data_IF_683692364221
#
_entry.id   IF_683692364221
#
_cell.length_a   1.000
_cell.length_b   1.000
_cell.length_c   1.000
_cell.angle_alpha   90.00
_cell.angle_beta   90.00
_cell.angle_gamma   90.00
#
_symmetry.space_group_name_H-M   'P 1'
#
loop_
_entity.id
_entity.type
_entity.pdbx_description
1 polymer ?
#
# COMPACT_ATOMS: atom_id res chain seq x y z
N UNK A 1 2.92 -5.05 17.79
CA UNK A 1 3.45 -4.60 18.82
C UNK A 1 1.77 -4.05 19.52
N UNK A 2 2.03 -4.27 21.17
CA UNK A 2 0.55 -3.98 21.69
C UNK A 2 1.54 -3.22 22.92
N UNK A 3 0.61 -2.02 23.18
CA UNK A 3 0.96 -0.93 24.21
C UNK A 3 -0.54 -0.77 25.03
N UNK A 4 -0.20 -1.15 26.24
CA UNK A 4 -1.21 -0.46 27.48
C UNK A 4 -0.79 1.26 27.74
N UNK A 5 -1.79 2.00 28.02
CA UNK A 5 -1.66 3.65 27.98
C UNK A 5 -2.74 3.32 29.49
N UNK A 6 -2.17 4.36 29.81
CA UNK A 6 -3.38 4.10 31.77
C UNK A 6 -3.70 5.94 31.91
N UNK A 7 -3.36 6.80 30.49
CA UNK A 7 -3.73 8.17 31.04
C UNK A 7 -4.08 8.36 29.69
N UNK A 8 -4.94 9.95 29.52
CA UNK A 8 -4.50 10.58 28.16
C UNK A 8 -3.35 11.35 27.79
N UNK A 9 -2.53 11.22 28.42
CA UNK A 9 -1.02 11.76 28.59
C UNK A 9 0.12 10.70 28.00
N UNK A 10 -0.47 9.63 28.44
CA UNK A 10 0.68 8.53 27.95
C UNK A 10 0.34 8.22 26.90
N UNK A 11 -1.10 7.67 26.12
CA UNK A 11 -1.69 7.85 25.19
C UNK A 11 -0.89 9.33 24.50
N UNK A 12 -0.62 10.73 24.23
CA UNK A 12 -0.12 11.33 24.06
C UNK A 12 1.06 11.54 23.95
N UNK A 13 2.03 11.07 24.99
CA UNK A 13 3.64 10.57 24.69
C UNK A 13 3.39 9.82 23.93
N UNK A 14 2.72 8.43 23.52
CA UNK A 14 3.29 7.48 22.84
C UNK A 14 3.14 7.90 21.20
N UNK A 15 1.81 8.82 20.87
CA UNK A 15 1.68 9.85 19.77
C UNK A 15 2.68 10.24 19.22
N UNK A 16 3.44 11.47 20.17
CA UNK A 16 4.94 11.87 19.95
C UNK A 16 5.98 11.43 19.90
N UNK A 17 6.16 10.23 20.53
CA UNK A 17 7.59 9.47 20.26
C UNK A 17 7.44 8.47 19.28
N UNK A 18 5.85 8.11 18.29
CA UNK A 18 5.77 7.84 17.11
C UNK A 18 5.76 8.72 16.17
N UNK A 19 5.43 9.88 16.48
CA UNK A 19 5.47 11.13 15.06
C UNK A 19 7.22 11.45 14.91
N UNK A 20 8.19 11.41 15.64
CA UNK A 20 9.23 11.96 15.23
C UNK A 20 9.91 10.75 14.43
N UNK A 21 9.26 9.82 13.95
CA UNK A 21 9.70 8.91 12.58
C UNK A 21 9.36 9.16 11.58
N UNK A 22 8.10 10.06 11.44
CA UNK A 22 7.85 10.02 10.28
C UNK A 22 8.20 11.31 9.03
N UNK A 23 8.34 11.50 8.01
CA UNK A 23 8.90 12.85 7.15
C UNK A 23 7.67 13.29 6.26
N UNK A 24 6.75 12.78 6.23
CA UNK A 24 5.32 13.06 5.00
C UNK A 24 5.48 11.82 3.80
N UNK A 25 4.13 11.43 3.26
CA UNK A 25 3.73 10.75 2.38
C UNK A 25 3.53 9.47 3.42
N UNK A 26 3.28 9.20 4.66
CA UNK A 26 2.77 8.42 5.79
C UNK A 26 1.55 8.36 5.51
N UNK A 27 0.64 7.45 5.90
CA UNK A 27 -1.01 6.99 6.26
C UNK A 27 -0.56 6.60 7.25
N UNK A 28 -1.67 7.31 8.39
CA UNK A 28 -1.65 5.79 9.64
C UNK A 28 -3.46 5.73 9.75
N UNK A 29 -3.99 4.34 10.28
CA UNK A 29 -5.11 4.26 9.60
C UNK A 29 -5.36 4.22 11.44
N UNK A 30 -6.35 4.94 12.19
CA UNK A 30 -6.90 5.25 13.71
C UNK A 30 -8.00 4.48 13.61
N UNK A 31 -8.24 2.87 14.08
CA UNK A 31 -9.34 1.95 14.29
C UNK A 31 -10.27 2.17 15.96
N UNK A 32 -11.08 2.15 16.09
CA UNK A 32 -11.23 1.94 17.80
C UNK A 32 -12.81 2.95 17.49
N UNK A 33 -13.72 2.96 18.50
CA UNK A 33 -14.84 3.07 19.33
C UNK A 33 -15.16 4.33 19.40
N UNK A 34 -16.23 5.22 19.42
CA UNK A 34 -16.31 6.88 19.68
C UNK A 34 -15.53 6.49 21.02
N UNK A 35 -14.42 7.80 21.55
CA UNK A 35 -14.26 8.01 22.94
C UNK A 35 -13.16 6.95 22.92
N UNK A 36 -12.76 6.28 22.72
CA UNK A 36 -11.28 5.33 22.42
C UNK A 36 -9.86 6.03 22.32
N UNK A 37 -9.89 7.06 22.41
CA UNK A 37 -8.71 8.10 22.23
C UNK A 37 -8.17 8.18 21.10
N UNK A 38 -8.70 8.24 19.82
CA UNK A 38 -8.36 8.66 18.57
C UNK A 38 -7.83 9.59 18.53
N UNK A 39 -8.59 10.69 18.88
CA UNK A 39 -7.97 12.47 18.67
C UNK A 39 -6.92 12.71 19.56
N UNK A 40 -7.46 12.15 20.49
CA UNK A 40 -6.65 12.19 21.72
C UNK A 40 -4.81 11.59 21.31
N UNK A 41 -4.87 10.70 20.56
CA UNK A 41 -3.55 10.68 19.93
C UNK A 41 -3.24 11.07 19.23
N UNK A 42 -3.79 11.94 17.97
CA UNK A 42 -3.87 12.83 16.78
C UNK A 42 -3.19 14.10 17.68
N UNK A 43 -3.67 14.86 19.09
CA UNK A 43 -2.87 15.79 19.40
C UNK A 43 -1.66 15.71 19.81
N UNK A 44 -1.35 14.52 20.63
CA UNK A 44 0.07 14.03 20.57
C UNK A 44 0.95 13.98 19.52
N UNK A 45 0.50 13.37 18.67
CA UNK A 45 1.27 13.68 17.12
C UNK A 45 1.73 14.53 16.49
N UNK A 46 0.35 15.75 16.59
CA UNK A 46 0.62 17.17 16.40
C UNK A 46 2.11 17.46 17.36
N UNK A 47 1.77 17.43 18.43
CA UNK A 47 2.84 17.79 19.49
C UNK A 47 3.99 17.34 19.37
N UNK A 48 4.11 16.34 19.01
CA UNK A 48 5.54 15.74 18.66
C UNK A 48 6.27 15.98 17.72
N UNK A 49 5.76 16.85 16.60
CA UNK A 49 6.56 17.09 15.09
C UNK A 49 6.52 18.48 15.90
N UNK A 50 6.22 19.09 16.69
CA UNK A 50 6.51 19.93 17.44
C UNK A 50 5.80 21.59 17.11
N UNK A 51 4.56 21.21 16.34
CA UNK A 51 3.27 22.15 16.07
C UNK A 51 2.67 22.47 16.86
N UNK A 52 2.28 23.78 17.30
CA UNK A 52 1.43 24.47 18.17
C UNK A 52 0.24 24.23 18.01
N UNK A 53 -0.32 23.87 17.22
CA UNK A 53 -2.00 24.02 16.55
C UNK A 53 -3.12 23.36 17.41
N UNK A 54 -4.07 23.76 17.30
CA UNK A 54 -5.25 23.31 18.70
C UNK A 54 -6.00 22.29 17.86
N UNK A 55 -5.89 21.08 18.00
CA UNK A 55 -6.18 19.85 17.24
C UNK A 55 -7.45 19.78 17.53
N UNK A 56 -8.12 19.64 17.18
CA UNK A 56 -9.54 19.27 17.21
C UNK A 56 -9.86 18.07 16.17
N UNK A 57 -11.24 17.73 16.46
CA UNK A 57 -11.46 16.48 15.77
C UNK A 57 -12.63 17.16 14.04
N UNK A 58 -12.16 16.65 13.31
CA UNK A 58 -12.74 17.02 12.22
C UNK A 58 -14.19 16.24 11.74
N UNK A 59 -14.88 15.82 12.56
CA UNK A 59 -16.11 15.39 12.49
C UNK A 59 -17.07 16.12 11.56
N UNK A 60 -17.46 17.48 11.62
CA UNK A 60 -18.08 17.56 10.65
C UNK A 60 -17.28 18.68 9.53
N UNK A 61 -16.30 18.79 9.40
CA UNK A 61 -15.55 19.47 8.26
C UNK A 61 -14.59 18.24 7.54
N UNK A 62 -15.00 17.12 8.06
CA UNK A 62 -14.19 15.94 7.70
C UNK A 62 -12.38 16.03 7.42
N UNK A 63 -12.05 16.81 7.34
CA UNK A 63 -10.33 17.23 6.92
C UNK A 63 -10.31 18.42 7.61
N UNK A 64 -9.11 18.48 8.68
CA UNK A 64 -8.23 19.19 9.30
C UNK A 64 -6.83 19.41 8.98
N UNK A 65 -6.26 20.18 8.45
CA UNK A 65 -4.27 20.49 8.75
C UNK A 65 -4.00 21.14 9.68
N UNK A 66 -2.54 20.85 9.60
CA UNK A 66 -1.94 20.95 11.25
C UNK A 66 -0.52 21.38 10.40
N UNK A 67 0.07 22.46 11.17
CA UNK A 67 1.58 22.13 10.46
C UNK A 67 1.86 22.51 8.97
N UNK A 68 3.47 22.59 9.09
CA UNK A 68 3.13 23.07 7.50
C UNK A 68 4.68 22.10 7.16
N UNK A 69 5.84 21.45 7.32
CA UNK A 69 6.81 20.74 7.20
C UNK A 69 7.06 19.28 7.96
N UNK A 70 6.45 17.97 7.94
CA UNK A 70 5.47 17.41 6.91
C UNK A 70 4.18 18.21 7.52
N UNK A 71 3.09 18.66 6.71
CA UNK A 71 1.61 18.54 6.56
C UNK A 71 1.34 17.98 7.20
N UNK A 72 0.03 17.86 8.50
CA UNK A 72 -0.71 17.05 8.74
C UNK A 72 -1.80 17.45 8.64
N UNK A 73 -2.73 16.04 7.39
CA UNK A 73 -4.10 15.94 6.97
C UNK A 73 -4.36 15.10 8.14
N UNK A 74 -5.46 15.50 9.02
CA UNK A 74 -6.23 14.69 10.04
C UNK A 74 -7.68 14.28 9.40
N UNK A 75 -7.68 13.16 9.19
CA UNK A 75 -8.83 13.00 8.27
C UNK A 75 -10.27 12.06 9.80
N UNK A 76 -11.35 12.48 9.49
CA UNK A 76 -12.47 11.91 10.29
C UNK A 76 -13.09 11.60 9.65
N UNK A 77 -13.66 10.47 9.28
CA UNK A 77 -15.10 9.25 8.43
C UNK A 77 -16.12 9.11 8.87
N UNK A 78 -16.05 9.29 10.51
CA UNK A 78 -17.39 8.72 11.29
C UNK A 78 -18.20 8.92 10.78
N UNK A 79 -19.43 9.81 10.08
CA UNK A 79 -20.25 10.49 9.26
C UNK A 79 -20.53 9.86 7.93
N UNK A 80 -19.56 9.40 7.11
CA UNK A 80 -19.40 8.84 5.98
C UNK A 80 -20.20 7.64 6.38
N UNK A 81 -20.97 7.75 4.97
CA UNK A 81 -22.43 6.29 5.09
C UNK A 81 -21.60 5.22 3.74
N UNK A 82 -21.23 5.69 2.64
CA UNK A 82 -20.57 4.86 1.57
C UNK A 82 -19.47 4.90 1.15
N UNK A 83 -18.28 4.34 0.50
CA UNK A 83 -17.20 4.53 -0.32
C UNK A 83 -17.22 5.47 -1.43
N UNK A 84 -18.65 5.74 -2.26
CA UNK A 84 -19.01 6.94 -3.46
C UNK A 84 -19.00 8.37 -2.58
N UNK A 85 -19.46 8.19 -0.98
CA UNK A 85 -19.11 9.24 -0.47
C UNK A 85 -17.39 9.49 -0.08
N UNK A 86 -16.71 8.98 0.04
CA UNK A 86 -15.34 9.09 0.60
C UNK A 86 -14.85 9.57 -1.22
N UNK A 87 -14.88 9.03 -2.40
CA UNK A 87 -14.96 9.65 -3.98
C UNK A 87 -14.94 11.49 -4.08
N UNK A 88 -16.04 11.82 -3.29
CA UNK A 88 -16.68 13.22 -3.07
C UNK A 88 -15.94 14.13 -2.40
N UNK A 89 -15.37 13.36 -1.70
CA UNK A 89 -14.74 14.47 -0.42
C UNK A 89 -12.81 14.53 -1.28
N UNK A 90 -12.68 14.53 -2.21
CA UNK A 90 -11.38 13.94 -2.83
C UNK A 90 -10.26 14.30 -2.03
N UNK A 91 -10.23 13.01 -1.53
CA UNK A 91 -8.84 12.03 -0.63
C UNK A 91 -8.01 11.67 -1.45
N UNK A 92 -7.73 11.59 -3.03
CA UNK A 92 -6.98 10.85 -3.65
C UNK A 92 -5.72 11.70 -3.65
N UNK A 93 -5.51 13.16 -3.86
CA UNK A 93 -4.63 14.00 -3.90
C UNK A 93 -3.71 13.97 -2.66
N UNK A 94 -4.88 14.50 -1.67
CA UNK A 94 -4.06 14.14 -0.07
C UNK A 94 -3.04 12.96 0.37
N UNK A 95 -3.84 11.73 0.03
CA UNK A 95 -3.31 10.33 0.24
C UNK A 95 -1.85 10.16 -0.59
N UNK A 96 -1.50 10.94 -1.72
CA UNK A 96 -0.92 10.72 -2.49
C UNK A 96 0.51 11.44 -2.48
N UNK A 97 0.14 12.89 -1.64
CA UNK A 97 1.19 14.06 -1.54
C UNK A 97 1.92 13.75 -0.46
N UNK A 98 3.41 13.49 -0.96
CA UNK A 98 4.41 13.22 -0.38
C UNK A 98 4.82 13.92 0.69
N UNK A 99 4.48 14.93 1.17
CA UNK A 99 5.14 16.07 2.08
C UNK A 99 4.15 16.00 3.34
N UNK A 100 2.94 15.10 2.94
CA UNK A 100 1.30 15.37 4.08
C UNK A 100 1.59 14.11 4.73
N UNK A 101 1.85 14.12 5.88
CA UNK A 101 1.22 13.03 6.88
C UNK A 101 -0.67 12.84 7.08
N UNK A 102 -1.18 11.48 6.22
CA UNK A 102 -2.45 11.23 6.11
C UNK A 102 -3.01 10.57 7.88
N UNK A 103 -3.46 11.32 8.67
CA UNK A 103 -3.85 10.55 9.96
C UNK A 103 -5.62 10.25 9.69
N UNK A 104 -6.06 8.87 9.93
CA UNK A 104 -7.71 8.59 9.24
C UNK A 104 -8.07 8.50 9.87
N UNK A 105 -9.03 8.77 10.82
CA UNK A 105 -9.92 7.97 11.79
C UNK A 105 -11.17 7.36 11.07
N UNK A 106 -11.62 6.11 11.56
CA UNK A 106 -12.85 5.28 10.86
C UNK A 106 -11.99 5.07 9.40
N UNK A 107 -11.01 4.44 9.71
CA UNK A 107 -10.72 4.26 8.22
C UNK A 107 -11.34 3.09 7.33
N UNK A 108 -12.03 2.52 7.91
CA UNK A 108 -13.26 1.23 7.40
C UNK A 108 -14.01 1.82 6.54
N UNK A 109 -14.57 3.34 6.65
CA UNK A 109 -15.21 3.51 5.78
C UNK A 109 -14.96 3.81 4.32
N UNK A 110 -13.72 3.68 4.31
CA UNK A 110 -12.64 3.92 2.83
C UNK A 110 -13.16 2.83 2.06
N UNK A 111 -12.93 1.52 2.95
CA UNK A 111 -13.24 0.61 2.05
C UNK A 111 -12.11 -0.03 1.06
N UNK A 112 -12.33 -0.36 -0.16
CA UNK A 112 -10.76 -0.78 -1.27
C UNK A 112 -9.97 0.53 -1.22
N UNK A 113 -10.83 1.97 -1.07
CA UNK A 113 -10.03 3.12 -1.41
C UNK A 113 -8.67 3.14 -0.51
N UNK A 114 -8.88 2.57 0.63
CA UNK A 114 -7.63 2.51 1.97
C UNK A 114 -6.21 1.97 1.25
N UNK A 115 -5.55 2.51 1.09
CA UNK A 115 -4.11 2.14 0.72
C UNK A 115 -3.91 0.95 1.56
N UNK A 116 -3.10 0.32 0.72
CA UNK A 116 -2.06 -1.28 1.43
C UNK A 116 -0.54 -0.73 2.08
N UNK A 117 -0.16 0.41 2.02
CA UNK A 117 1.01 0.65 2.94
C UNK A 117 0.80 1.62 3.90
N UNK A 118 0.19 1.29 4.90
CA UNK A 118 -0.24 2.24 6.31
C UNK A 118 0.30 1.52 6.95
N UNK A 119 0.08 2.43 8.39
CA UNK A 119 0.28 1.94 9.87
C UNK A 119 -1.21 1.68 10.16
N UNK A 120 -1.42 0.94 10.58
CA UNK A 120 -2.48 0.36 11.17
C UNK A 120 -2.77 0.25 12.39
N UNK A 121 -3.17 1.05 13.46
CA UNK A 121 -3.39 1.75 14.72
C UNK A 121 -5.25 1.12 15.63
N UNK A 122 -5.19 0.43 16.22
CA UNK A 122 -6.60 0.30 16.75
C UNK A 122 -6.13 0.33 18.56
N UNK A 123 -7.61 1.16 18.80
CA UNK A 123 -7.09 1.21 20.22
C UNK A 123 -8.36 0.60 20.62
N UNK A 124 -8.44 -0.71 22.07
CA UNK A 124 -9.35 -1.25 22.35
C UNK A 124 -9.57 -0.59 23.53
N UNK A 125 -10.74 -0.49 24.30
CA UNK A 125 -10.92 -0.18 25.80
C UNK A 125 -11.08 -1.42 26.20
N UNK A 126 -10.13 -0.82 27.76
CA UNK A 126 -9.95 -1.94 28.73
C UNK A 126 -10.44 -1.71 30.07
N UNK A 127 -10.77 -0.43 30.36
CA UNK A 127 -11.25 0.63 31.42
C UNK A 127 -11.15 1.53 31.36
N UNK A 128 -11.57 2.81 32.25
CA UNK A 128 -11.80 4.28 32.49
C UNK A 128 -10.72 4.74 31.73
N UNK A 129 -9.30 4.27 32.52
CA UNK A 129 -8.54 5.07 32.14
C UNK A 129 -7.23 4.05 31.15
N UNK A 130 -7.83 3.07 31.07
CA UNK A 130 -6.76 1.85 30.41
C UNK A 130 -7.15 1.79 29.36
N UNK A 131 -6.54 1.90 27.90
CA UNK A 131 -6.63 1.52 26.23
C UNK A 131 -5.32 0.09 25.85
N UNK A 132 -5.95 -0.60 25.41
CA UNK A 132 -4.64 -1.18 24.73
C UNK A 132 -4.86 -1.25 23.20
N UNK A 133 -3.75 -0.05 22.78
CA UNK A 133 -3.06 0.23 21.62
C UNK A 133 -2.00 -0.45 21.02
N UNK A 134 -2.55 -1.26 19.66
CA UNK A 134 -2.09 -2.58 18.91
C UNK A 134 -1.29 -1.58 17.97
N UNK A 135 -0.28 -1.65 17.20
CA UNK A 135 0.34 -1.11 16.31
C UNK A 135 1.21 -2.31 15.55
N UNK A 136 0.49 -2.05 13.94
CA UNK A 136 1.29 -3.33 12.69
C UNK A 136 1.26 -2.09 11.58
N UNK A 137 2.24 -2.43 11.26
CA UNK A 137 2.73 -1.99 9.84
C UNK A 137 2.01 -2.82 8.61
N UNK A 138 1.09 -2.18 8.35
CA UNK A 138 0.77 -3.23 6.89
C UNK A 138 1.64 -2.54 5.77
N UNK A 139 2.79 -2.99 5.94
CA UNK A 139 3.94 -3.09 4.86
C UNK A 139 3.23 -4.04 3.63
N UNK A 140 2.59 -3.28 2.25
CA UNK A 140 2.34 -4.67 1.23
C UNK A 140 4.07 -5.20 1.42
N UNK A 141 4.04 -6.63 1.50
CA UNK A 141 4.77 -7.36 1.24
C UNK A 141 5.12 -6.93 0.27
N UNK A 142 6.97 -6.20 -0.04
CA UNK A 142 6.97 -5.96 -1.84
C UNK A 142 7.59 -6.85 -2.15
N UNK A 143 7.08 -7.88 -2.41
CA UNK A 143 7.10 -9.48 -2.82
C UNK A 143 7.57 -9.17 -4.85
N UNK A 144 8.44 -8.89 -5.32
CA UNK A 144 8.66 -9.07 -7.04
C UNK A 144 8.51 -10.34 -7.53
N UNK A 145 8.54 -10.37 -8.18
CA UNK A 145 8.63 -11.44 -9.35
C UNK A 145 9.40 -11.29 -10.48
N UNK A 146 10.36 -11.74 -10.43
CA UNK A 146 11.20 -11.15 -11.52
C UNK A 146 11.50 -12.38 -12.58
N UNK A 147 11.30 -12.26 -13.54
CA UNK A 147 11.44 -12.90 -14.89
C UNK A 147 12.35 -12.59 -15.51
N UNK A 148 13.51 -13.71 -15.83
CA UNK A 148 14.06 -13.47 -17.26
C UNK A 148 14.00 -14.97 -18.11
N UNK A 149 13.82 -14.06 -19.68
CA UNK A 149 13.34 -15.12 -20.66
C UNK A 149 14.19 -15.02 -21.85
N UNK A 150 15.17 -14.12 -21.39
CA UNK A 150 16.62 -13.94 -22.20
C UNK A 150 16.67 -15.44 -23.48
N UNK A 151 17.38 -16.12 -22.29
CA UNK A 151 17.50 -17.66 -23.01
C UNK A 151 16.36 -18.69 -23.05
N UNK A 152 16.30 -19.05 -24.51
CA UNK A 152 14.88 -19.79 -24.96
C UNK A 152 15.21 -21.60 -24.03
N UNK A 153 16.59 -21.80 -23.74
CA UNK A 153 17.11 -22.98 -23.26
C UNK A 153 16.89 -22.73 -21.92
N UNK A 154 16.53 -21.55 -20.86
CA UNK A 154 16.76 -21.67 -19.59
C UNK A 154 16.37 -20.25 -19.25
N UNK A 155 15.00 -20.49 -18.47
CA UNK A 155 14.15 -19.04 -17.96
C UNK A 155 14.82 -19.35 -16.91
N UNK A 156 14.83 -18.29 -16.26
CA UNK A 156 15.10 -17.73 -14.53
C UNK A 156 13.91 -16.81 -13.81
N UNK A 157 13.17 -17.72 -12.82
CA UNK A 157 12.68 -17.03 -11.85
C UNK A 157 12.22 -16.75 -10.44
N UNK A 158 12.89 -15.49 -10.48
CA UNK A 158 13.10 -14.93 -8.63
C UNK A 158 12.07 -14.33 -8.10
N UNK A 159 12.15 -14.80 -6.72
CA UNK A 159 10.76 -14.28 -6.16
C UNK A 159 11.81 -12.90 -4.66
N UNK A 160 11.63 -11.57 -4.60
CA UNK A 160 12.10 -11.09 -3.74
C UNK A 160 11.43 -10.43 -2.89
N UNK A 161 12.09 -10.53 -1.57
CA UNK A 161 11.04 -9.61 -0.45
C UNK A 161 11.89 -8.86 -0.14
N UNK A 162 11.92 -7.37 0.18
CA UNK A 162 12.15 -6.20 -0.31
C UNK A 162 13.51 -6.14 -1.45
N UNK A 163 14.89 -6.43 -0.85
CA UNK A 163 16.26 -6.72 -1.66
C UNK A 163 16.51 -7.90 -1.40
N UNK A 164 16.14 -8.99 -0.65
CA UNK A 164 16.58 -10.02 -0.51
C UNK A 164 15.85 -11.22 -1.82
N UNK A 165 16.14 -12.22 -2.26
CA UNK A 165 16.07 -13.31 -2.76
C UNK A 165 15.65 -14.25 -1.65
N UNK A 166 13.80 -15.11 -2.48
CA UNK A 166 13.67 -15.19 -1.04
C UNK A 166 13.00 -16.91 -1.86
N UNK A 167 13.18 -16.87 -3.54
CA UNK A 167 13.12 -17.71 -3.99
C UNK A 167 13.94 -17.66 -5.37
N UNK A 168 14.48 -18.88 -5.70
CA UNK A 168 14.73 -18.91 -7.51
C UNK A 168 14.45 -20.29 -8.23
N UNK A 169 14.07 -20.14 -9.30
CA UNK A 169 14.28 -21.64 -9.79
C UNK A 169 14.44 -21.46 -11.26
N UNK A 170 14.85 -22.22 -12.30
CA UNK A 170 14.89 -21.89 -13.82
C UNK A 170 15.11 -23.66 -14.21
N UNK A 171 14.35 -23.14 -15.58
CA UNK A 171 14.36 -24.65 -16.21
C UNK A 171 13.40 -23.53 -17.49
N UNK A 172 13.59 -24.85 -18.92
CA UNK A 172 13.16 -24.84 -20.05
C UNK A 172 11.92 -24.98 -20.24
N UNK A 173 10.90 -25.08 -19.36
CA UNK A 173 9.44 -25.09 -19.02
C UNK A 173 8.56 -23.96 -19.02
N UNK A 174 7.50 -23.87 -19.58
CA UNK A 174 6.86 -22.66 -19.70
C UNK A 174 6.85 -21.91 -18.04
N UNK A 175 6.55 -20.37 -18.58
CA UNK A 175 7.00 -19.48 -17.15
C UNK A 175 6.07 -19.53 -16.47
N UNK A 176 4.13 -20.02 -16.64
CA UNK A 176 3.62 -20.38 -15.37
C UNK A 176 4.05 -21.47 -14.90
N UNK A 177 4.32 -21.86 -15.26
CA UNK A 177 5.05 -23.79 -14.58
C UNK A 177 5.65 -23.73 -13.51
N UNK A 178 6.82 -22.62 -14.04
CA UNK A 178 7.79 -22.39 -13.37
C UNK A 178 7.75 -21.26 -12.08
N UNK A 179 6.81 -20.23 -11.96
CA UNK A 179 6.22 -19.36 -11.12
C UNK A 179 5.64 -20.23 -10.56
N UNK A 180 4.40 -21.19 -10.32
CA UNK A 180 3.37 -22.34 -9.49
C UNK A 180 4.74 -23.27 -8.83
N UNK A 181 6.07 -23.40 -9.71
CA UNK A 181 6.93 -24.25 -8.96
C UNK A 181 7.62 -23.07 -7.61
N UNK A 182 7.97 -22.14 -8.23
CA UNK A 182 8.41 -21.19 -7.05
C UNK A 182 7.77 -20.58 -6.14
N UNK A 183 6.30 -20.36 -6.19
CA UNK A 183 5.44 -19.93 -5.41
C UNK A 183 5.40 -21.24 -3.80
N UNK A 184 5.06 -22.48 -4.47
CA UNK A 184 5.06 -23.24 -3.97
C UNK A 184 6.05 -23.90 -3.16
N UNK A 185 7.39 -23.39 -3.28
CA UNK A 185 8.80 -24.18 -2.79
C UNK A 185 9.01 -22.82 -1.63
N UNK A 186 8.62 -21.83 -2.34
CA UNK A 186 8.83 -20.46 -1.64
C UNK A 186 7.87 -20.08 -0.05
N UNK A 187 6.65 -20.72 -0.05
CA UNK A 187 5.00 -20.61 0.58
C UNK A 187 4.75 -19.51 0.40
N UNK A 188 5.00 -18.42 -0.91
CA UNK A 188 4.57 -17.19 -1.62
C UNK A 188 3.16 -17.48 -1.76
N UNK A 189 1.95 -16.58 -1.46
CA UNK A 189 0.90 -16.21 -2.12
C UNK A 189 0.83 -15.56 -3.66
N UNK A 190 0.47 -15.80 -4.68
CA UNK A 190 0.07 -14.89 -5.70
C UNK A 190 -0.18 -13.91 -4.76
N UNK A 191 -1.15 -13.64 -3.96
CA UNK A 191 -2.01 -12.11 -3.08
C UNK A 191 -0.58 -11.08 -3.00
N UNK A 192 0.53 -11.97 -2.73
CA UNK A 192 1.56 -11.42 -1.51
C UNK A 192 2.80 -10.62 -2.77
N UNK A 193 2.49 -10.94 -4.01
CA UNK A 193 3.23 -10.65 -5.44
C UNK A 193 2.81 -9.43 -5.54
N UNK A 194 3.41 -7.89 -5.58
CA UNK A 194 3.02 -6.82 -5.81
C UNK A 194 3.45 -6.04 -6.60
N UNK A 195 4.50 -6.99 -7.49
CA UNK A 195 5.21 -5.99 -8.14
C UNK A 195 5.80 -7.21 -9.56
N UNK A 196 5.63 -7.18 -11.12
CA UNK A 196 6.46 -8.14 -11.48
C UNK A 196 7.71 -7.07 -12.47
N UNK A 197 8.72 -7.96 -12.51
CA UNK A 197 10.18 -7.07 -13.07
C UNK A 197 10.27 -8.17 -14.24
N UNK A 198 10.74 -7.72 -15.62
CA UNK A 198 10.96 -8.46 -16.98
C UNK A 198 12.25 -8.17 -17.03
N UNK A 199 13.16 -8.87 -17.75
CA UNK A 199 14.23 -9.06 -18.59
C UNK A 199 13.98 -8.22 -19.27
N UNK A 200 14.85 -6.65 -20.34
CA UNK A 200 14.38 -6.92 -21.44
C UNK A 200 14.17 -7.68 -22.65
N UNK A 201 14.89 -9.02 -22.69
CA UNK A 201 15.44 -9.79 -23.68
C UNK A 201 16.37 -9.33 -24.45
N UNK A 202 16.42 -10.44 -25.38
CA UNK A 202 17.36 -9.97 -26.93
C UNK A 202 16.62 -9.39 -27.68
N UNK A 203 15.28 -9.39 -27.73
CA UNK A 203 14.56 -8.15 -29.27
C UNK A 203 13.65 -7.61 -28.43
N UNK A 204 13.30 -6.34 -29.02
CA UNK A 204 12.46 -5.06 -28.36
C UNK A 204 11.06 -5.84 -27.87
N UNK A 205 10.97 -5.91 -26.93
CA UNK A 205 9.67 -5.66 -26.30
C UNK A 205 9.28 -7.25 -25.78
N UNK A 206 10.32 -8.46 -26.12
CA UNK A 206 9.40 -9.77 -25.74
C UNK A 206 8.99 -10.21 -24.20
N UNK A 207 10.32 -9.39 -23.28
CA UNK A 207 9.82 -9.77 -22.19
C UNK A 207 9.23 -8.81 -21.46
N UNK A 208 8.73 -7.70 -21.89
CA UNK A 208 7.48 -6.85 -21.75
C UNK A 208 6.06 -7.87 -21.85
N UNK A 209 5.91 -7.95 -22.79
CA UNK A 209 4.72 -9.01 -23.10
C UNK A 209 4.43 -10.03 -22.51
N UNK A 210 5.70 -10.58 -22.04
CA UNK A 210 5.46 -11.74 -21.26
C UNK A 210 5.03 -11.49 -19.69
N UNK A 211 5.62 -10.32 -19.01
CA UNK A 211 5.36 -9.17 -17.98
C UNK A 211 3.78 -9.26 -17.78
N UNK A 212 3.57 -8.46 -19.52
CA UNK A 212 1.96 -7.79 -18.78
C UNK A 212 0.93 -8.96 -19.02
N UNK A 213 1.29 -9.96 -20.05
CA UNK A 213 0.42 -11.55 -19.55
C UNK A 213 0.43 -12.07 -18.16
N UNK A 214 1.37 -12.21 -18.33
CA UNK A 214 1.56 -12.73 -16.64
C UNK A 214 0.55 -11.92 -15.39
N UNK A 215 1.08 -10.38 -15.80
CA UNK A 215 0.35 -9.33 -14.68
C UNK A 215 -1.10 -9.49 -14.65
N UNK A 216 -2.03 -9.83 -15.91
CA UNK A 216 -3.19 -9.84 -16.38
C UNK A 216 -3.90 -11.36 -16.23
N UNK A 217 -3.47 -12.33 -15.88
CA UNK A 217 -3.29 -13.57 -15.46
C UNK A 217 -2.94 -13.63 -14.13
N UNK A 218 -2.89 -13.14 -13.49
CA UNK A 218 -2.75 -13.14 -11.95
C UNK A 218 -3.93 -12.03 -11.76
N UNK A 219 -4.13 -10.65 -12.30
CA UNK A 219 -5.48 -9.97 -11.90
C UNK A 219 -6.61 -10.58 -12.23
N UNK A 220 -6.90 -11.01 -13.44
CA UNK A 220 -7.86 -12.01 -13.37
C UNK A 220 -8.09 -13.34 -12.53
N UNK A 221 -7.02 -14.34 -12.08
CA UNK A 221 -7.02 -15.02 -11.13
C UNK A 221 -7.54 -14.55 -9.55
N UNK A 222 -7.49 -13.15 -9.30
CA UNK A 222 -8.03 -12.27 -8.22
C UNK A 222 -9.09 -11.66 -8.74
N UNK A 223 -10.20 -12.10 -9.77
CA UNK A 223 -11.27 -11.27 -9.79
C UNK A 223 -11.48 -9.69 -9.92
N UNK A 224 -9.84 -9.12 -10.17
CA UNK A 224 -9.98 -8.11 -10.14
C UNK A 224 -10.29 -7.04 -11.74
N UNK A 225 -10.40 -8.27 -13.02
CA UNK A 225 -10.25 -8.53 -14.29
C UNK A 225 -11.97 -9.04 -14.41
N UNK A 226 -13.09 -8.11 -14.95
CA UNK A 226 -13.98 -9.40 -14.53
C UNK A 226 -14.31 -9.52 -15.83
N UNK A 227 -14.23 -8.31 -17.46
CA UNK A 227 -14.16 -9.10 -18.88
C UNK A 227 -12.72 -9.02 -19.63
N UNK A 228 -13.26 -8.91 -20.96
CA UNK A 228 -11.96 -8.44 -21.82
C UNK A 228 -11.31 -7.24 -22.12
N UNK A 229 -12.43 -6.20 -21.49
CA UNK A 229 -12.07 -4.63 -21.80
C UNK A 229 -11.52 -4.26 -20.55
N UNK A 230 -10.90 -4.98 -19.58
CA UNK A 230 -10.28 -4.99 -18.54
C UNK A 230 -9.04 -5.16 -18.57
N UNK A 231 -8.33 -6.09 -19.19
CA UNK A 231 -7.31 -6.34 -19.43
C UNK A 231 -5.96 -5.11 -20.05
N UNK A 232 -5.11 -5.00 -19.49
CA UNK A 232 -4.34 -4.20 -19.44
C UNK A 232 -3.78 -4.66 -20.78
N UNK A 233 -3.99 -4.01 -21.64
CA UNK A 233 -2.77 -3.94 -23.40
C UNK A 233 -1.91 -2.83 -23.28
N UNK A 234 -0.25 -3.28 -24.25
CA UNK A 234 0.42 -2.52 -24.15
C UNK A 234 -0.19 -1.43 -25.14
N UNK A 235 -0.17 -0.35 -25.01
CA UNK A 235 -0.25 0.69 -26.13
C UNK A 235 0.73 0.79 -27.03
N UNK A 236 0.53 0.13 -28.30
CA UNK A 236 1.64 0.03 -29.21
C UNK A 236 1.65 1.63 -30.25
N UNK A 237 2.52 2.45 -30.00
CA UNK A 237 2.89 3.34 -30.18
C UNK A 237 3.86 3.32 -31.27
N UNK A 238 3.38 3.72 -32.73
CA UNK A 238 4.02 3.32 -33.73
C UNK A 238 4.33 2.16 -34.53
N UNK A 239 3.78 1.44 -35.60
CA UNK A 239 4.52 0.74 -36.09
C UNK A 239 5.67 0.62 -36.42
N UNK A 240 6.35 -1.03 -35.93
CA UNK A 240 7.43 -0.52 -36.46
C UNK A 240 7.89 -0.67 -38.13
N UNK A 241 8.37 0.81 -38.48
CA UNK A 241 8.72 0.48 -40.03
C UNK A 241 9.56 -0.63 -40.44
N UNK A 242 8.97 -1.48 -40.67
CA UNK A 242 8.94 -2.96 -41.45
C UNK A 242 9.88 -2.67 -42.88
N UNK A 243 10.94 -1.53 -42.88
CA UNK A 243 11.39 -1.84 -44.79
C UNK A 243 11.89 -3.23 -44.32
N UNK A 244 11.11 -3.88 -45.51
CA UNK A 244 12.21 -4.91 -46.13
C UNK A 244 13.43 -4.43 -47.07
N UNK A 245 14.74 -5.26 -46.15
CA UNK A 245 15.91 -4.95 -46.88
C UNK A 245 16.46 -6.49 -47.53
N UNK A 246 15.78 -6.23 -48.68
CA UNK A 246 16.53 -7.09 -49.68
C UNK A 246 17.82 -6.92 -50.12
N UNK A 247 18.79 -7.88 -50.22
CA UNK A 247 19.94 -7.17 -50.39
C UNK A 247 21.02 -7.86 -49.71
#
# INVERSE_FOLDING_TARGET
MEIFTNSASQTKKLASNLAKKFKGGEIIALYGNLGYGKTTFVQGFVEGLGFKDKVQSPTFVFVRFYGSKPRIAHIDLYRIKSEEEVLDLGLSELLEDENTICLIEWPEKMGRLLPKNILKIRFKFVSKNVRNISLKKDTPCTMRLYLDTTDRNKKIIKIFKGSKIIGKVSGIEDEFILIKKILKNSNVSIDDISRIDVNKGPGSFTGLKIGVSIANSFNYSKGKIKSWGDLIFPEYGAEPNIGRKRG
#
